data_IF_306771117081
#
_entry.id   IF_306771117081
#
_cell.length_a   1.000
_cell.length_b   1.000
_cell.length_c   1.000
_cell.angle_alpha   90.00
_cell.angle_beta   90.00
_cell.angle_gamma   90.00
#
_symmetry.space_group_name_H-M   'P 1'
#
loop_
_entity.id
_entity.type
_entity.pdbx_description
1 polymer ?
#
# COMPACT_ATOMS: atom_id res chain seq x y z
N UNK A 1 4.63 6.86 21.19
CA UNK A 1 5.21 7.95 21.71
C UNK A 1 4.38 7.93 22.91
N UNK A 2 5.19 8.57 24.21
CA UNK A 2 4.28 8.92 25.53
C UNK A 2 3.80 10.68 25.12
N UNK A 3 2.79 10.73 26.06
CA UNK A 3 2.22 12.30 25.90
C UNK A 3 3.36 13.28 26.28
N UNK A 4 4.42 12.87 26.59
CA UNK A 4 5.68 13.77 26.63
C UNK A 4 6.93 13.81 25.22
N UNK A 5 6.63 12.78 24.43
CA UNK A 5 7.16 12.62 23.18
C UNK A 5 8.02 11.76 23.22
N UNK A 6 8.07 11.30 24.42
CA UNK A 6 9.11 9.95 24.79
C UNK A 6 8.82 9.00 23.78
N UNK A 7 9.72 8.06 23.75
CA UNK A 7 10.28 6.69 22.97
C UNK A 7 9.36 5.43 24.15
N UNK A 8 7.70 5.04 23.73
CA UNK A 8 7.53 3.83 24.83
C UNK A 8 7.90 2.43 24.80
N UNK A 9 8.58 2.45 23.58
CA UNK A 9 9.29 0.95 23.39
C UNK A 9 9.76 1.11 21.80
N UNK A 10 10.83 0.06 21.87
CA UNK A 10 11.18 -0.25 20.24
C UNK A 10 11.17 -1.51 20.01
N UNK A 11 11.36 -2.46 19.05
CA UNK A 11 11.37 -4.22 19.01
C UNK A 11 11.61 -3.67 17.06
N UNK A 12 12.82 -4.58 16.99
CA UNK A 12 13.24 -4.95 15.38
C UNK A 12 12.54 -6.49 15.25
N UNK A 13 12.38 -6.89 13.93
CA UNK A 13 11.58 -7.76 13.64
C UNK A 13 12.01 -8.08 12.20
N UNK A 14 13.03 -9.54 12.02
CA UNK A 14 13.21 -9.58 10.61
C UNK A 14 14.05 -11.15 10.82
N UNK A 15 14.57 -11.40 10.02
CA UNK A 15 15.31 -12.77 9.45
C UNK A 15 17.14 -11.59 9.64
N UNK A 16 17.93 -12.30 10.59
CA UNK A 16 19.33 -12.17 10.72
C UNK A 16 20.14 -12.05 9.13
N UNK A 17 20.71 -10.84 9.60
CA UNK A 17 21.50 -11.05 7.99
C UNK A 17 20.17 -10.69 5.99
N UNK A 18 19.35 -10.52 6.50
CA UNK A 18 18.36 -10.45 5.51
C UNK A 18 18.03 -8.30 5.00
N UNK A 19 17.61 -8.00 4.29
CA UNK A 19 17.15 -6.59 3.83
C UNK A 19 14.96 -7.10 4.22
N UNK A 20 14.86 -6.69 5.44
CA UNK A 20 13.22 -6.73 5.81
C UNK A 20 12.91 -5.51 6.09
N UNK A 21 11.66 -4.80 5.02
CA UNK A 21 10.52 -4.08 5.54
C UNK A 21 9.01 -3.66 5.44
N UNK A 22 8.95 -3.01 6.61
CA UNK A 22 8.03 -3.06 6.71
C UNK A 22 6.87 -1.65 6.17
N UNK A 23 5.90 -1.55 5.88
CA UNK A 23 5.35 -0.58 4.87
C UNK A 23 4.54 0.06 5.47
N UNK A 24 3.32 -0.78 6.30
CA UNK A 24 2.36 -0.72 6.90
C UNK A 24 1.97 -1.01 8.84
N UNK A 25 1.36 -0.20 8.86
CA UNK A 25 1.35 -0.41 10.14
C UNK A 25 -0.19 -0.16 10.78
N UNK A 26 -0.79 -0.49 11.53
CA UNK A 26 -2.16 -0.40 11.92
C UNK A 26 -2.63 -0.61 13.08
N UNK A 27 -3.44 -0.10 14.34
CA UNK A 27 -3.81 -0.21 15.26
C UNK A 27 -5.55 -1.50 14.81
N UNK A 28 -5.19 -2.93 15.11
CA UNK A 28 -6.27 -3.47 14.86
C UNK A 28 -7.34 -3.04 16.06
N UNK A 29 -8.80 -3.73 15.51
CA UNK A 29 -10.05 -3.50 16.33
C UNK A 29 -9.93 -4.12 17.64
N UNK A 30 -9.03 -5.12 17.89
CA UNK A 30 -8.49 -5.75 19.92
C UNK A 30 -7.56 -4.81 19.98
N UNK A 31 -7.02 -3.51 19.35
CA UNK A 31 -6.22 -2.96 20.29
C UNK A 31 -4.52 -3.30 19.95
N UNK A 32 -4.50 -4.42 19.52
CA UNK A 32 -3.51 -5.20 18.92
C UNK A 32 -2.54 -4.11 17.98
N UNK A 33 -1.51 -4.27 17.19
CA UNK A 33 -1.09 -3.90 16.06
C UNK A 33 -0.71 -4.91 14.97
N UNK A 34 -0.65 -4.70 14.01
CA UNK A 34 -0.99 -4.99 12.18
C UNK A 34 0.35 -4.31 11.57
N UNK A 35 1.09 -5.38 11.56
CA UNK A 35 2.38 -4.60 10.20
C UNK A 35 2.00 -5.71 9.08
N UNK A 36 2.27 -4.84 8.09
CA UNK A 36 2.79 -5.20 6.69
C UNK A 36 4.34 -5.05 6.14
N UNK A 37 4.32 -5.77 5.55
CA UNK A 37 5.57 -5.56 4.43
C UNK A 37 6.19 -6.29 3.21
N UNK A 38 7.33 -6.57 3.20
CA UNK A 38 8.42 -7.75 2.48
C UNK A 38 9.58 -8.08 3.34
N UNK A 39 9.92 -9.45 3.44
CA UNK A 39 11.51 -9.79 3.70
C UNK A 39 12.25 -11.20 3.17
N UNK A 40 12.95 -11.28 3.05
CA UNK A 40 13.72 -12.44 2.33
C UNK A 40 13.31 -13.76 3.20
N UNK A 41 12.98 -14.28 1.96
CA UNK A 41 12.67 -16.12 2.48
C UNK A 41 13.13 -16.83 1.05
N UNK A 42 13.46 -17.97 1.43
CA UNK A 42 13.81 -18.49 0.32
C UNK A 42 14.97 -17.89 -1.14
N UNK A 43 15.32 -17.41 -0.53
CA UNK A 43 16.47 -16.57 -2.11
C UNK A 43 14.85 -15.32 -3.05
N UNK A 44 14.29 -15.27 -2.42
CA UNK A 44 13.19 -14.12 -2.59
C UNK A 44 12.57 -13.56 -2.01
N UNK A 45 11.43 -12.26 -2.03
CA UNK A 45 11.25 -11.44 -1.63
C UNK A 45 9.66 -11.94 -1.19
N UNK A 46 9.29 -12.67 -0.34
CA UNK A 46 8.01 -12.72 0.02
C UNK A 46 7.27 -11.75 1.13
N UNK A 47 5.99 -11.74 0.89
CA UNK A 47 5.36 -10.75 1.94
C UNK A 47 4.67 -11.23 3.21
N UNK A 48 4.73 -10.39 4.04
CA UNK A 48 4.38 -10.75 4.95
C UNK A 48 3.13 -10.02 6.09
N UNK A 49 2.37 -10.00 6.57
CA UNK A 49 1.22 -9.62 7.34
C UNK A 49 1.25 -10.10 9.22
N UNK A 50 1.74 -9.32 9.91
CA UNK A 50 2.19 -9.77 11.22
C UNK A 50 0.94 -8.86 11.99
N UNK A 51 1.02 -9.95 13.31
CA UNK A 51 0.15 -9.41 14.55
C UNK A 51 0.97 -9.17 15.75
N UNK A 52 1.23 -8.20 16.82
CA UNK A 52 1.82 -8.03 17.70
C UNK A 52 0.83 -7.26 19.14
N UNK A 53 0.88 -7.48 20.16
CA UNK A 53 0.08 -7.21 20.86
C UNK A 53 1.04 -5.70 21.15
N UNK A 54 0.23 -5.00 22.18
CA UNK A 54 0.56 -3.65 22.61
C UNK A 54 2.15 -3.23 23.15
N UNK A 55 2.93 -4.58 23.51
CA UNK A 55 4.06 -4.25 23.90
C UNK A 55 4.86 -4.30 22.97
N UNK A 56 4.23 -5.45 21.76
CA UNK A 56 5.32 -5.56 20.52
C UNK A 56 5.39 -7.04 20.72
N UNK A 57 5.13 -7.87 21.66
CA UNK A 57 4.99 -9.26 21.40
C UNK A 57 4.34 -9.66 20.45
N UNK A 58 5.33 -10.71 19.51
CA UNK A 58 4.47 -11.00 18.16
C UNK A 58 3.53 -12.14 18.26
N UNK A 59 2.12 -11.94 18.05
CA UNK A 59 0.99 -12.83 18.50
C UNK A 59 1.22 -13.87 17.09
N UNK A 60 1.56 -13.77 15.76
CA UNK A 60 1.43 -14.23 14.58
C UNK A 60 2.09 -13.74 13.64
N UNK A 61 2.59 -14.46 12.49
CA UNK A 61 2.97 -14.15 11.31
C UNK A 61 3.04 -15.20 10.22
N UNK A 62 1.97 -14.51 8.99
CA UNK A 62 1.83 -14.78 7.79
C UNK A 62 2.37 -14.09 6.87
N UNK A 63 2.80 -15.46 6.09
CA UNK A 63 3.79 -15.39 4.66
C UNK A 63 3.27 -15.86 3.65
N UNK A 64 3.28 -14.41 2.97
CA UNK A 64 2.41 -14.36 1.17
C UNK A 64 3.48 -14.56 0.59
N UNK A 65 3.15 -15.25 -0.79
CA UNK A 65 4.13 -15.35 -2.28
C UNK A 65 4.12 -16.61 -2.61
N UNK A 66 5.40 -17.05 -3.12
CA UNK A 66 5.72 -18.20 -4.04
C UNK A 66 7.25 -18.15 -4.28
N UNK A 67 8.20 -19.67 -3.94
CA UNK A 67 9.69 -19.29 -3.89
C UNK A 67 9.99 -18.80 -5.42
N UNK A 68 9.31 -18.62 -6.29
CA UNK A 68 9.88 -18.24 -7.44
C UNK A 68 9.49 -16.75 -8.44
N UNK A 69 8.94 -16.17 -6.91
CA UNK A 69 8.44 -14.52 -7.56
C UNK A 69 8.40 -13.69 -6.55
N UNK A 70 8.49 -12.60 -6.39
CA UNK A 70 8.62 -11.49 -5.68
C UNK A 70 6.71 -11.39 -5.31
N UNK A 71 6.71 -10.82 -3.87
CA UNK A 71 5.45 -10.67 -3.57
C UNK A 71 5.97 -9.31 -2.77
N UNK A 72 5.02 -8.13 -1.99
CA UNK A 72 5.12 -6.98 -1.02
C UNK A 72 3.88 -6.86 -0.71
N UNK A 73 3.83 -6.32 0.04
CA UNK A 73 2.61 -5.62 0.98
C UNK A 73 2.62 -4.76 1.32
N UNK A 74 1.97 -3.49 0.56
CA UNK A 74 2.58 -1.70 1.01
C UNK A 74 1.42 -1.18 1.75
N UNK A 75 0.37 -1.87 1.63
CA UNK A 75 -0.44 -0.98 2.83
C UNK A 75 -1.70 -2.63 3.13
N UNK A 76 -2.34 -1.99 4.64
CA UNK A 76 -3.49 -3.35 5.03
C UNK A 76 -4.30 -2.35 5.79
N UNK A 77 -5.58 -2.90 5.70
CA UNK A 77 -6.46 -2.37 6.37
C UNK A 77 -7.59 -4.16 7.02
N UNK A 78 -8.05 -3.59 8.25
CA UNK A 78 -9.17 -4.27 8.98
C UNK A 78 -10.47 -3.86 8.09
N UNK A 79 -11.29 -4.59 7.91
CA UNK A 79 -12.67 -4.45 7.62
C UNK A 79 -13.55 -4.80 8.99
N UNK A 80 -15.06 -4.62 9.08
CA UNK A 80 -15.87 -4.10 10.20
C UNK A 80 -16.00 -5.99 11.52
N UNK A 81 -15.75 -6.79 10.05
CA UNK A 81 -15.79 -8.25 10.72
C UNK A 81 -14.58 -8.93 11.30
N UNK A 82 -13.43 -8.21 11.46
CA UNK A 82 -12.14 -8.79 11.41
C UNK A 82 -11.44 -9.35 9.95
N UNK A 83 -11.51 -9.32 9.08
CA UNK A 83 -10.74 -9.48 7.85
C UNK A 83 -9.96 -8.52 7.75
N UNK A 84 -8.88 -8.64 6.76
CA UNK A 84 -7.94 -7.96 6.63
C UNK A 84 -7.57 -8.06 5.16
N UNK A 85 -7.89 -6.67 4.13
CA UNK A 85 -8.11 -5.87 3.31
C UNK A 85 -6.27 -5.74 3.14
N UNK A 86 -5.22 -6.44 2.19
CA UNK A 86 -3.61 -6.00 1.93
C UNK A 86 -3.86 -5.84 0.30
N UNK A 87 -3.06 -5.11 0.19
CA UNK A 87 -2.71 -4.61 -1.61
C UNK A 87 -0.95 -4.18 -1.52
N UNK A 88 -0.88 -4.77 -2.80
CA UNK A 88 0.38 -4.01 -2.82
C UNK A 88 0.55 -4.70 -4.79
N UNK A 89 2.26 -5.18 -4.96
CA UNK A 89 2.63 -5.70 -5.62
C UNK A 89 3.17 -7.17 -5.62
N UNK A 90 3.21 -7.76 -7.08
CA UNK A 90 3.76 -8.79 -7.14
C UNK A 90 4.63 -9.34 -8.72
N UNK A 91 5.02 -10.53 -8.73
CA UNK A 91 5.08 -10.95 -9.96
C UNK A 91 4.69 -12.27 -10.09
N UNK A 92 3.54 -12.63 -9.76
CA UNK A 92 2.93 -13.76 -9.83
C UNK A 92 2.77 -14.57 -10.94
N UNK A 93 2.36 -13.74 -11.98
CA UNK A 93 1.63 -13.62 -13.41
C UNK A 93 3.02 -14.17 -14.44
N UNK A 94 3.98 -13.88 -13.73
CA UNK A 94 5.57 -13.93 -14.52
C UNK A 94 6.28 -15.47 -14.91
N UNK A 95 6.97 -15.67 -15.91
CA UNK A 95 7.54 -16.61 -15.49
C UNK A 95 9.07 -16.34 -14.25
N UNK A 96 9.22 -15.45 -14.56
CA UNK A 96 10.30 -14.82 -13.42
C UNK A 96 10.02 -13.41 -12.91
N UNK A 97 10.92 -13.17 -12.06
CA UNK A 97 11.25 -11.78 -11.43
C UNK A 97 11.96 -10.43 -11.91
N UNK A 98 12.17 -10.78 -13.43
CA UNK A 98 12.79 -10.03 -14.13
C UNK A 98 12.01 -8.78 -14.83
N UNK A 99 10.66 -9.54 -14.97
CA UNK A 99 9.41 -8.53 -15.23
C UNK A 99 8.97 -7.26 -14.13
N UNK A 100 8.24 -6.46 -14.85
CA UNK A 100 7.40 -5.38 -13.87
C UNK A 100 6.08 -5.89 -12.99
N UNK A 101 6.06 -6.03 -11.92
CA UNK A 101 5.35 -6.35 -11.24
C UNK A 101 3.90 -5.64 -11.26
N UNK A 102 2.90 -6.68 -11.23
CA UNK A 102 1.71 -6.29 -11.17
C UNK A 102 0.94 -5.98 -10.12
N UNK A 103 -0.28 -5.39 -9.89
CA UNK A 103 -0.97 -4.85 -8.68
C UNK A 103 -1.61 -6.10 -8.34
N UNK A 104 -1.94 -6.62 -7.14
CA UNK A 104 -2.53 -7.21 -6.75
C UNK A 104 -3.84 -6.13 -5.27
N UNK A 105 -5.14 -6.58 -5.13
CA UNK A 105 -5.83 -6.29 -3.89
C UNK A 105 -5.34 -8.38 -3.01
N UNK A 106 -6.04 -8.60 -1.80
CA UNK A 106 -6.05 -9.77 -1.36
C UNK A 106 -6.77 -9.41 0.25
N UNK A 107 -8.07 -10.33 0.00
CA UNK A 107 -9.02 -10.44 1.70
C UNK A 107 -8.88 -12.21 2.23
N UNK A 108 -7.97 -11.41 3.39
CA UNK A 108 -7.60 -12.62 4.61
C UNK A 108 -8.69 -12.80 5.30
N UNK A 109 -9.21 -14.15 6.61
CA UNK A 109 -9.59 -14.40 7.74
C UNK A 109 -8.51 -13.30 8.23
N UNK A 110 -9.31 -13.37 9.87
CA UNK A 110 -8.71 -12.69 11.15
C UNK A 110 -7.47 -13.39 11.52
N UNK A 111 -7.55 -14.80 10.82
CA UNK A 111 -6.07 -15.22 11.38
C UNK A 111 -5.45 -15.15 10.69
N UNK A 112 -5.35 -14.63 9.14
CA UNK A 112 -4.56 -14.43 7.83
C UNK A 112 -4.60 -15.27 7.07
N UNK A 113 -5.38 -16.36 7.02
CA UNK A 113 -5.46 -17.16 5.73
C UNK A 113 -6.24 -16.33 4.68
N UNK A 114 -5.82 -16.33 3.40
CA UNK A 114 -6.07 -15.73 2.11
C UNK A 114 -7.67 -16.49 1.93
N UNK A 115 -8.30 -15.62 1.58
CA UNK A 115 -9.73 -15.45 1.47
C UNK A 115 -10.15 -15.75 -0.07
N UNK A 116 -9.87 -14.47 -0.86
CA UNK A 116 -9.45 -14.79 -2.26
C UNK A 116 -7.76 -13.67 -2.58
N UNK A 117 -7.17 -13.52 -4.16
CA UNK A 117 -6.31 -12.20 -4.61
C UNK A 117 -6.74 -11.97 -6.00
N UNK A 118 -6.46 -11.00 -6.01
CA UNK A 118 -6.72 -10.31 -7.51
C UNK A 118 -5.57 -9.59 -8.01
N UNK A 119 -5.48 -9.91 -8.91
CA UNK A 119 -4.22 -9.55 -9.59
C UNK A 119 -5.10 -8.87 -10.97
N UNK A 120 -4.51 -7.35 -11.29
CA UNK A 120 -5.21 -6.34 -11.87
C UNK A 120 -3.96 -5.85 -13.12
N UNK A 121 -4.27 -5.43 -14.15
CA UNK A 121 -3.26 -4.71 -15.27
C UNK A 121 -4.33 -4.25 -16.34
N UNK A 122 -3.80 -3.49 -17.32
CA UNK A 122 -4.01 -2.49 -18.45
C UNK A 122 -3.15 -2.84 -19.30
N UNK A 123 -3.51 -2.36 -20.81
CA UNK A 123 -3.06 -1.73 -21.61
C UNK A 123 -3.79 -0.66 -22.20
N UNK A 124 -2.92 0.79 -22.52
CA UNK A 124 -1.65 1.07 -22.28
C UNK A 124 -0.83 1.24 -21.27
N UNK A 125 -1.72 1.79 -20.35
CA UNK A 125 -1.14 1.63 -19.12
C UNK A 125 -0.96 0.12 -18.08
N UNK A 126 0.52 0.41 -17.79
CA UNK A 126 0.65 -0.33 -16.87
C UNK A 126 0.76 0.34 -15.61
N UNK A 127 0.57 -0.64 -14.76
CA UNK A 127 0.16 -0.27 -13.39
C UNK A 127 1.12 -0.58 -12.85
N UNK A 128 1.81 -0.26 -11.33
CA UNK A 128 3.39 -0.31 -10.78
C UNK A 128 2.84 -1.28 -9.15
N UNK A 129 1.93 -1.11 -8.52
CA UNK A 129 1.63 -0.99 -6.64
C UNK A 129 0.09 -0.40 -6.71
N UNK A 130 -0.08 -1.26 -5.73
CA UNK A 130 -1.31 -0.53 -4.50
C UNK A 130 -0.56 -0.10 -3.58
N UNK A 131 -0.57 1.45 -3.45
CA UNK A 131 0.08 1.70 -2.47
C UNK A 131 -0.65 2.06 -1.34
N UNK A 132 -2.09 2.62 -1.16
CA UNK A 132 -3.04 2.92 -0.26
C UNK A 132 -3.81 1.69 -0.25
N UNK A 133 -4.98 1.55 0.73
CA UNK A 133 -6.25 0.89 1.06
C UNK A 133 -7.20 1.89 1.67
N UNK A 134 -8.50 2.38 1.51
CA UNK A 134 -9.28 2.91 2.50
C UNK A 134 -10.51 1.78 2.02
N UNK A 135 -11.14 1.17 3.05
CA UNK A 135 -12.59 0.66 3.20
C UNK A 135 -13.84 1.91 3.17
N UNK A 136 -14.40 1.95 2.21
CA UNK A 136 -15.47 2.81 2.38
C UNK A 136 -17.08 2.30 3.43
N UNK A 137 -17.84 3.10 3.61
CA UNK A 137 -18.98 2.71 4.27
C UNK A 137 -19.89 1.51 3.73
N UNK A 138 -19.69 1.30 2.67
CA UNK A 138 -20.78 0.16 1.85
C UNK A 138 -19.43 -0.84 2.04
N UNK A 139 -17.99 -0.79 2.68
CA UNK A 139 -17.54 -2.06 2.34
C UNK A 139 -16.55 -2.24 0.88
N UNK A 140 -16.34 -1.32 0.38
CA UNK A 140 -15.81 -1.58 -0.91
C UNK A 140 -14.47 -0.92 -0.57
N UNK A 141 -13.53 -1.69 -1.54
CA UNK A 141 -12.29 -1.01 -1.40
C UNK A 141 -11.54 -0.37 -2.43
N UNK A 142 -10.93 0.70 -1.35
CA UNK A 142 -11.27 1.89 -2.77
C UNK A 142 -8.96 1.75 -2.40
N UNK A 143 -8.56 1.66 -3.68
CA UNK A 143 -6.56 1.29 -4.33
C UNK A 143 -6.20 2.66 -4.80
N UNK A 144 -5.41 3.50 -3.90
CA UNK A 144 -4.47 3.87 -4.66
C UNK A 144 -3.56 3.14 -5.34
N UNK A 145 -3.01 3.87 -6.54
CA UNK A 145 -2.46 3.26 -7.76
C UNK A 145 -1.74 3.73 -8.01
N UNK A 146 -0.36 3.23 -8.17
CA UNK A 146 0.78 3.80 -8.97
C UNK A 146 0.66 3.68 -10.53
N UNK A 147 0.66 4.32 -11.15
CA UNK A 147 0.98 4.00 -12.61
C UNK A 147 2.54 3.41 -12.64
N UNK A 148 3.18 2.67 -14.49
CA UNK A 148 4.29 2.65 -14.30
C UNK A 148 4.53 3.57 -15.52
N UNK A 149 5.74 3.45 -15.68
CA UNK A 149 6.59 4.38 -16.87
C UNK A 149 7.66 3.64 -17.81
N UNK A 150 7.83 2.19 -17.42
CA UNK A 150 8.41 1.33 -17.96
C UNK A 150 7.94 -0.05 -18.62
N UNK A 151 9.00 -0.59 -19.77
CA UNK A 151 9.72 0.21 -20.52
C UNK A 151 9.42 0.50 -21.97
N UNK A 152 8.41 1.06 -21.93
CA UNK A 152 8.00 0.99 -23.48
C UNK A 152 9.05 1.90 -24.45
N UNK A 153 10.00 1.73 -25.35
CA UNK A 153 10.70 2.56 -26.21
C UNK A 153 10.28 4.30 -26.19
N UNK A 154 9.02 4.82 -25.67
CA UNK A 154 8.48 5.81 -25.20
C UNK A 154 8.38 5.95 -23.85
N UNK A 155 8.72 6.96 -23.49
CA UNK A 155 8.70 7.31 -21.74
C UNK A 155 6.79 7.67 -21.60
N UNK A 156 6.21 6.69 -21.00
CA UNK A 156 4.74 7.02 -20.68
C UNK A 156 4.21 7.56 -19.48
N UNK A 157 4.29 8.65 -19.22
CA UNK A 157 3.93 9.77 -17.90
C UNK A 157 3.25 8.63 -17.14
N UNK A 158 3.46 8.66 -16.00
CA UNK A 158 2.74 8.10 -14.60
C UNK A 158 1.67 8.96 -14.19
N UNK A 159 1.25 8.26 -13.94
CA UNK A 159 -0.16 8.88 -13.24
C UNK A 159 -0.52 8.34 -11.98
N UNK A 160 -1.15 9.47 -11.07
CA UNK A 160 -2.00 9.01 -10.04
C UNK A 160 -3.28 8.43 -10.64
N UNK A 161 -3.72 6.82 -9.79
CA UNK A 161 -4.65 6.22 -10.08
C UNK A 161 -5.58 5.77 -8.69
N UNK A 162 -6.95 5.77 -9.13
CA UNK A 162 -7.79 5.09 -7.66
C UNK A 162 -8.73 4.40 -8.48
N UNK A 163 -8.75 3.24 -7.87
CA UNK A 163 -9.22 2.08 -8.20
C UNK A 163 -10.68 1.72 -6.80
N UNK A 164 -11.59 1.16 -7.48
CA UNK A 164 -12.75 0.85 -6.27
C UNK A 164 -13.41 -0.32 -6.66
N UNK A 165 -13.21 -1.63 -6.08
CA UNK A 165 -13.41 -2.78 -5.72
C UNK A 165 -14.53 -2.90 -5.00
N UNK A 166 -15.73 -3.90 -4.70
CA UNK A 166 -16.39 -4.42 -4.04
C UNK A 166 -15.96 -5.29 -3.40
N UNK A 167 -16.83 -6.07 -2.55
CA UNK A 167 -15.70 -6.49 -0.90
C UNK A 167 -15.66 -7.88 -1.43
N UNK A 168 -15.51 -8.15 -2.47
CA UNK A 168 -15.70 -9.40 -3.08
C UNK A 168 -14.25 -9.45 -4.49
N UNK A 169 -13.30 -8.34 -4.19
CA UNK A 169 -12.94 -7.65 -5.12
C UNK A 169 -13.20 -7.76 -6.78
N UNK A 170 -14.27 -7.41 -7.14
CA UNK A 170 -14.74 -7.33 -8.35
C UNK A 170 -14.75 -5.82 -8.74
N UNK A 171 -13.61 -5.41 -9.94
CA UNK A 171 -13.32 -4.24 -9.88
C UNK A 171 -14.85 -3.37 -10.68
N UNK A 172 -14.69 -2.42 -9.85
CA UNK A 172 -15.98 -1.49 -10.16
C UNK A 172 -15.99 -0.16 -11.01
N UNK A 173 -14.63 0.60 -10.78
CA UNK A 173 -13.90 1.83 -11.22
C UNK A 173 -12.68 1.98 -11.19
N UNK A 174 -12.45 2.26 -12.08
CA UNK A 174 -10.71 2.27 -12.16
C UNK A 174 -10.94 4.14 -12.74
N UNK A 175 -9.74 4.80 -12.13
CA UNK A 175 -9.90 6.26 -13.09
C UNK A 175 -8.50 6.57 -12.70
N UNK A 176 -7.55 7.20 -13.44
CA UNK A 176 -6.00 7.77 -13.64
C UNK A 176 -6.69 9.50 -13.45
N UNK A 177 -5.90 10.11 -12.42
CA UNK A 177 -5.95 11.54 -12.53
C UNK A 177 -5.13 12.27 -13.56
N UNK A 178 -4.65 13.62 -13.26
CA UNK A 178 -4.07 14.48 -14.01
C UNK A 178 -3.29 13.57 -15.53
N UNK A 179 -2.31 14.79 -16.03
CA UNK A 179 -1.46 14.39 -17.22
C UNK A 179 -0.48 14.83 -17.47
N UNK A 180 0.18 14.19 -16.14
CA UNK A 180 1.90 14.37 -16.40
C UNK A 180 2.13 13.74 -15.36
N UNK A 181 4.00 13.31 -15.22
CA UNK A 181 4.47 12.55 -14.11
C UNK A 181 4.27 12.49 -13.13
N UNK A 182 3.46 11.52 -12.08
CA UNK A 182 3.26 11.24 -10.93
C UNK A 182 3.54 10.05 -9.83
N UNK A 183 3.78 9.95 -8.47
CA UNK A 183 4.08 8.73 -8.09
C UNK A 183 3.45 8.79 -6.70
N UNK A 184 3.59 7.28 -6.29
CA UNK A 184 3.56 6.98 -4.97
C UNK A 184 1.87 7.19 -4.03
N UNK A 185 0.91 7.58 -5.28
CA UNK A 185 -0.56 7.97 -4.58
C UNK A 185 -1.15 6.96 -3.29
N UNK A 186 -1.36 8.13 -2.72
CA UNK A 186 -2.21 7.82 -0.85
C UNK A 186 -3.64 8.30 -1.26
N UNK A 187 -4.17 7.42 -1.11
CA UNK A 187 -6.02 7.65 -0.91
C UNK A 187 -6.53 7.59 0.86
N UNK A 188 -7.16 8.94 1.23
CA UNK A 188 -7.84 8.46 2.82
C UNK A 188 -9.69 8.59 1.92
N UNK A 189 -10.04 8.41 2.87
CA UNK A 189 -11.37 8.75 3.56
C UNK A 189 -11.70 10.42 3.63
N UNK A 190 -12.72 11.23 3.28
CA UNK A 190 -12.56 12.34 3.32
C UNK A 190 -14.07 12.67 4.59
N UNK A 191 -14.01 13.59 5.16
CA UNK A 191 -15.13 13.87 6.09
C UNK A 191 -16.38 13.94 5.62
N UNK A 192 -16.35 14.04 4.49
CA UNK A 192 -18.21 14.33 3.48
C UNK A 192 -18.24 13.43 2.46
N UNK A 193 -17.62 11.86 3.38
CA UNK A 193 -17.98 10.59 2.32
C UNK A 193 -17.40 10.37 1.13
N UNK A 194 -16.85 11.34 0.65
CA UNK A 194 -15.80 11.60 -0.50
C UNK A 194 -14.06 10.64 -0.26
N UNK A 195 -13.09 11.47 -0.88
CA UNK A 195 -12.02 10.71 -0.78
C UNK A 195 -11.19 12.09 -1.32
N UNK A 196 -9.76 11.91 -0.10
CA UNK A 196 -8.30 12.85 -1.02
C UNK A 196 -7.65 11.78 -1.31
N UNK A 197 -6.86 11.93 -2.38
CA UNK A 197 -5.72 11.47 -3.02
C UNK A 197 -4.81 12.71 -2.70
N UNK A 198 -3.30 12.14 -2.18
CA UNK A 198 -2.57 12.65 -2.37
C UNK A 198 -1.15 11.95 -3.22
N UNK A 199 -0.10 12.63 -3.40
CA UNK A 199 1.04 12.07 -3.99
C UNK A 199 1.99 12.98 -4.38
N UNK A 200 3.05 12.95 -5.46
CA UNK A 200 3.25 14.29 -6.59
C UNK A 200 3.44 14.24 -7.51
N UNK A 201 3.14 15.32 -8.04
CA UNK A 201 2.97 15.75 -9.66
C UNK A 201 3.97 16.97 -10.43
N UNK A 202 4.40 16.53 -11.37
CA UNK A 202 4.63 17.51 -12.10
C UNK A 202 3.95 18.25 -13.12
N UNK A 203 2.60 17.99 -13.48
CA UNK A 203 1.41 18.11 -14.38
C UNK A 203 1.26 19.91 -14.32
N UNK A 204 1.36 20.11 -13.30
CA UNK A 204 0.70 21.62 -12.52
C UNK A 204 2.16 22.86 -12.41
N UNK A 205 3.31 22.18 -12.27
CA UNK A 205 5.02 23.12 -11.88
C UNK A 205 5.55 22.89 -13.13
N UNK A 206 4.95 21.76 -14.24
CA UNK A 206 6.60 21.92 -15.45
C UNK A 206 7.19 20.88 -15.07
N UNK A 207 7.69 20.26 -16.19
CA UNK A 207 8.22 19.31 -16.46
C UNK A 207 9.32 18.37 -15.71
N UNK A 208 10.16 19.37 -14.50
CA UNK A 208 10.92 18.73 -13.96
C UNK A 208 10.61 18.81 -12.45
N UNK A 209 9.68 19.95 -11.97
CA UNK A 209 8.98 20.32 -10.90
C UNK A 209 8.14 19.72 -10.19
N UNK A 210 8.69 18.65 -9.79
CA UNK A 210 7.66 17.82 -8.74
C UNK A 210 6.75 18.44 -7.74
N UNK A 211 5.74 18.61 -7.53
CA UNK A 211 5.13 19.33 -5.98
C UNK A 211 4.13 17.99 -6.10
N UNK A 212 4.02 17.96 -4.19
CA UNK A 212 3.37 17.30 -3.59
C UNK A 212 1.71 17.79 -4.30
N UNK A 213 0.80 16.95 -4.76
CA UNK A 213 -0.46 16.85 -5.12
C UNK A 213 -1.08 16.47 -3.85
N UNK A 214 -1.95 17.09 -3.74
CA UNK A 214 -3.75 16.98 -2.81
C UNK A 214 -4.87 17.23 -3.73
N UNK A 215 -5.75 16.00 -4.34
CA UNK A 215 -6.93 16.45 -4.92
C UNK A 215 -7.77 16.08 -4.01
N UNK A 216 -9.29 16.09 -3.89
CA UNK A 216 -10.16 16.03 -3.76
C UNK A 216 -11.35 15.18 -4.54
N UNK A 217 -11.67 14.34 -4.04
CA UNK A 217 -12.85 13.19 -4.97
C UNK A 217 -14.16 13.15 -4.13
N UNK A 218 -15.20 13.44 -4.74
CA UNK A 218 -16.37 12.65 -4.58
C UNK A 218 -16.79 11.29 -4.38
N UNK A 219 -17.66 10.88 -3.47
CA UNK A 219 -18.19 9.62 -3.20
C UNK A 219 -17.97 8.56 -4.27
N UNK A 220 -17.87 9.07 -5.59
CA UNK A 220 -17.92 8.44 -7.07
C UNK A 220 -16.48 8.63 -7.61
N UNK A 221 -15.56 8.96 -6.75
CA UNK A 221 -13.87 8.97 -7.59
C UNK A 221 -13.91 10.45 -8.24
N UNK A 222 -14.88 11.32 -8.77
CA UNK A 222 -14.61 12.25 -9.55
C UNK A 222 -13.87 13.41 -8.76
N UNK A 223 -13.05 13.81 -9.43
CA UNK A 223 -12.38 15.16 -9.40
C UNK A 223 -12.62 16.33 -9.97
N UNK A 224 -13.67 15.90 -10.70
CA UNK A 224 -14.69 17.20 -11.63
C UNK A 224 -13.66 17.53 -13.00
N UNK A 225 -12.40 17.44 -12.80
CA UNK A 225 -11.18 17.63 -14.11
C UNK A 225 -9.88 16.79 -13.89
N UNK A 226 -9.72 16.70 -15.09
CA UNK A 226 -8.30 15.68 -15.50
C UNK A 226 -8.51 14.15 -15.15
N UNK A 227 -9.49 13.84 -15.24
CA UNK A 227 -10.09 12.38 -14.93
C UNK A 227 -10.13 11.61 -16.82
N UNK A 228 -9.32 10.43 -16.31
CA UNK A 228 -9.71 9.33 -17.85
C UNK A 228 -9.92 7.58 -16.88
N UNK A 229 -11.42 7.40 -16.87
CA UNK A 229 -11.52 6.57 -17.15
C UNK A 229 -10.52 5.21 -17.90
N UNK A 230 -10.07 4.50 -16.89
CA UNK A 230 -9.59 2.96 -17.16
C UNK A 230 -9.80 1.85 -16.84
N UNK A 231 -11.48 1.77 -16.36
CA UNK A 231 -12.24 0.74 -15.67
C UNK A 231 -12.20 -1.02 -16.41
N UNK A 232 -11.75 -0.57 -17.98
CA UNK A 232 -11.23 -1.81 -18.69
C UNK A 232 -10.16 -2.81 -18.26
N UNK A 233 -9.98 -2.41 -16.91
CA UNK A 233 -8.57 -3.38 -16.96
C UNK A 233 -8.63 -5.01 -16.77
N UNK A 234 -7.73 -5.44 -16.99
CA UNK A 234 -7.92 -7.31 -16.96
C UNK A 234 -7.99 -7.69 -15.37
N UNK A 235 -8.50 -8.36 -14.51
CA UNK A 235 -8.76 -9.05 -13.06
C UNK A 235 -8.74 -10.49 -13.41
N UNK A 236 -7.48 -11.05 -12.90
CA UNK A 236 -7.23 -12.08 -12.73
C UNK A 236 -7.23 -12.71 -11.14
N UNK A 237 -8.24 -13.49 -10.88
CA UNK A 237 -8.30 -14.62 -9.55
C UNK A 237 -6.97 -15.58 -9.31
N UNK A 238 -6.31 -15.12 -8.38
CA UNK A 238 -5.25 -16.03 -8.14
C UNK A 238 -5.18 -16.99 -7.02
N UNK A 239 -4.50 -17.99 -6.94
CA UNK A 239 -4.83 -19.18 -5.90
C UNK A 239 -4.51 -18.33 -4.85
N UNK A 240 -5.17 -18.71 -3.47
CA UNK A 240 -5.21 -18.38 -2.00
C UNK A 240 -3.50 -18.79 -1.78
N UNK A 241 -2.35 -17.51 -1.32
CA UNK A 241 -1.30 -17.80 -0.61
C UNK A 241 -1.54 -17.81 1.08
N UNK A 242 -0.78 -18.82 1.24
CA UNK A 242 -0.05 -18.69 2.35
C UNK A 242 0.83 -19.81 2.68
N UNK A 243 2.18 -19.26 3.25
CA UNK A 243 3.39 -19.91 2.85
C UNK A 243 3.64 -20.30 4.34
N UNK A 244 2.78 -21.77 4.44
CA UNK A 244 2.61 -22.34 6.05
C UNK A 244 4.14 -22.48 6.73
N UNK A 245 5.45 -22.61 6.30
CA UNK A 245 6.99 -22.33 6.62
C UNK A 245 7.78 -21.51 6.65
N UNK A 246 7.72 -20.55 7.35
CA UNK A 246 8.13 -19.21 7.80
C UNK A 246 10.15 -19.73 7.89
N UNK A 247 10.81 -19.15 7.10
CA UNK A 247 12.00 -18.96 7.69
C UNK A 247 11.82 -17.78 9.37
N UNK A 248 12.37 -18.52 10.22
CA UNK A 248 12.38 -18.11 11.35
C UNK A 248 12.56 -16.66 11.17
N UNK A 249 11.45 -16.24 11.41
CA UNK A 249 11.27 -14.69 11.87
C UNK A 249 11.62 -14.13 13.36
N UNK A 250 12.66 -13.71 13.42
CA UNK A 250 13.17 -13.45 15.11
C UNK A 250 12.65 -12.38 15.20
N UNK A 251 11.97 -12.22 16.46
CA UNK A 251 11.91 -10.66 16.90
C UNK A 251 13.41 -10.50 17.62
N UNK A 252 14.30 -9.57 17.52
CA UNK A 252 15.39 -9.19 18.25
C UNK A 252 15.25 -8.24 18.95
N UNK A 253 14.43 -8.20 20.40
CA UNK A 253 15.13 -6.83 21.25
C UNK A 253 15.88 -6.42 21.16
N UNK A 254 16.15 -5.25 20.71
CA UNK A 254 17.66 -4.53 20.66
C UNK A 254 16.81 -3.53 21.14
N UNK A 255 17.39 -2.93 22.99
CA UNK A 255 17.02 -1.77 23.81
C UNK A 255 17.94 -1.24 23.22
N UNK A 256 17.25 0.14 22.79
CA UNK A 256 18.36 1.36 21.75
C UNK A 256 18.52 1.95 22.95
N UNK A 257 20.00 2.89 23.11
CA UNK A 257 20.29 3.73 23.76
C UNK A 257 18.94 4.62 24.57
N UNK A 258 18.91 4.81 25.55
CA UNK A 258 18.08 6.19 25.86
C UNK A 258 18.34 7.82 24.95
N UNK A 259 17.51 7.75 24.00
CA UNK A 259 17.61 8.95 22.79
C UNK A 259 17.52 10.39 24.03
N UNK A 260 19.10 11.28 23.89
CA UNK A 260 18.51 12.46 24.54
C UNK A 260 17.11 13.16 23.83
N UNK A 261 16.64 13.73 25.13
CA UNK A 261 15.51 14.06 24.37
C UNK A 261 15.36 15.83 24.56
N UNK A 262 16.06 15.87 23.68
CA UNK A 262 15.95 17.42 22.89
C UNK A 262 15.60 17.22 21.29
N UNK A 263 14.58 16.90 20.85
CA UNK A 263 13.89 17.68 19.42
C UNK A 263 13.27 18.92 19.89
N UNK A 264 13.89 20.04 19.32
CA UNK A 264 13.30 21.16 19.16
C UNK A 264 11.95 21.36 18.25
N UNK A 265 10.91 21.79 18.48
CA UNK A 265 9.90 21.57 17.31
C UNK A 265 10.49 22.91 16.40
N UNK A 266 11.46 22.46 14.84
CA UNK A 266 11.22 23.28 14.17
C UNK A 266 9.88 23.97 13.39
N UNK A 267 9.13 24.53 13.71
CA UNK A 267 7.49 24.71 12.95
C UNK A 267 8.45 25.54 11.61
N UNK A 268 8.60 24.64 10.38
CA UNK A 268 8.86 25.44 9.20
C UNK A 268 7.46 24.88 8.36
N UNK A 269 6.82 25.92 8.10
CA UNK A 269 5.24 25.48 7.33
C UNK A 269 5.86 25.24 5.76
N UNK A 270 6.42 24.88 4.58
CA UNK A 270 6.78 24.70 3.38
C UNK A 270 5.80 25.74 2.79
N UNK A 271 6.44 26.94 2.13
CA UNK A 271 5.25 27.33 1.20
C UNK A 271 4.44 26.90 -0.18
N UNK A 272 4.56 25.45 -0.21
CA UNK A 272 4.16 24.91 -1.65
C UNK A 272 3.55 23.69 -1.67
N UNK A 273 2.33 23.87 -1.22
CA UNK A 273 1.90 23.28 -0.87
C UNK A 273 0.81 23.74 -1.98
N UNK A 274 0.52 23.19 -3.36
CA UNK A 274 -0.87 23.56 -4.23
C UNK A 274 -1.54 22.31 -3.63
N UNK A 275 -2.71 23.54 -3.99
CA UNK A 275 -4.22 23.11 -3.34
C UNK A 275 -5.00 23.06 -4.64
N UNK A 276 -5.24 22.43 -5.09
CA UNK A 276 -6.66 22.30 -6.80
C UNK A 276 -8.12 22.32 -6.00
N UNK A 277 -9.15 23.26 -6.35
CA UNK A 277 -10.09 22.83 -6.41
C UNK A 277 -10.60 22.86 -8.06
N UNK A 278 -11.07 21.68 -8.65
CA UNK A 278 -12.07 21.77 -9.43
C UNK A 278 -13.37 21.69 -8.72
#
# INVERSE_FOLDING_TARGET
MRSDGSLGWSKTYGTPNAYDEAYAVRVASDGNYLLAGRYTSMGTLSAFIMKTDTAGNMLWIGSYGDTLQHMSILDLQEMPNGDLIAGGSTTLLKPNFQSFSDNFIMRLNAAGDTIWTKIFFGSPDRFENVSSIVIDNQQNIIAGVATASYPSTAIVQNKNAVLKFDAQGQLLKAITYNSGYSHYTRVSAAPDGGFVLSGFSNAYTGPQEFRTLLLKLDSTLSSGCQETNVTALTTVQSKPFKVVIPTPFLAVVVSLPTMPATLTPIFWIPPYVLLFRC
#
